data_IF_912174674701
#
_entry.id   IF_912174674701
#
_cell.length_a   1.000
_cell.length_b   1.000
_cell.length_c   1.000
_cell.angle_alpha   90.00
_cell.angle_beta   90.00
_cell.angle_gamma   90.00
#
_symmetry.space_group_name_H-M   'P 1'
#
loop_
_entity.id
_entity.type
_entity.pdbx_description
1 polymer ?
#
# COMPACT_ATOMS: atom_id res chain seq x y z
N UNK A 1 3.78 16.63 6.18
CA UNK A 1 3.38 15.30 4.92
C UNK A 1 4.36 14.14 4.55
N UNK A 2 5.57 14.80 5.05
CA UNK A 2 6.59 13.27 4.74
C UNK A 2 6.50 12.17 5.36
N UNK A 3 6.08 12.31 6.75
CA UNK A 3 5.86 10.86 7.81
C UNK A 3 4.93 10.01 7.61
N UNK A 4 3.98 10.14 6.54
CA UNK A 4 3.02 8.96 6.31
C UNK A 4 3.18 8.25 5.02
N UNK A 5 4.48 7.86 4.11
CA UNK A 5 4.76 7.76 3.68
C UNK A 5 5.92 6.26 3.88
N UNK A 6 6.70 6.76 4.79
CA UNK A 6 7.31 5.80 6.03
C UNK A 6 6.62 4.48 6.27
N UNK A 7 5.59 4.98 7.12
CA UNK A 7 4.45 4.36 8.01
C UNK A 7 4.28 3.38 6.80
N UNK A 8 3.77 4.00 5.85
CA UNK A 8 2.76 2.95 4.70
C UNK A 8 3.79 2.44 4.25
N UNK A 9 4.85 2.16 3.70
CA UNK A 9 6.34 1.62 3.50
C UNK A 9 6.23 0.35 4.13
N UNK A 10 6.47 0.80 5.61
CA UNK A 10 7.15 0.11 6.42
C UNK A 10 5.86 -1.41 6.99
N UNK A 11 4.59 -0.91 6.98
CA UNK A 11 3.56 -1.57 7.16
C UNK A 11 3.37 -2.38 6.01
N UNK A 12 3.54 -2.45 4.78
CA UNK A 12 3.19 -2.88 3.57
C UNK A 12 4.45 -4.14 4.25
N UNK A 13 5.72 -3.68 3.86
CA UNK A 13 7.00 -4.67 3.81
C UNK A 13 7.10 -5.48 4.62
N UNK A 14 6.26 -5.07 5.63
CA UNK A 14 6.71 -5.77 7.51
C UNK A 14 5.56 -7.19 7.10
N UNK A 15 4.43 -7.05 6.20
CA UNK A 15 3.34 -7.98 5.90
C UNK A 15 3.72 -8.96 4.93
N UNK A 16 4.22 -8.15 3.66
CA UNK A 16 4.85 -9.10 2.58
C UNK A 16 6.21 -9.82 3.26
N UNK A 17 7.50 -9.38 4.41
CA UNK A 17 8.65 -10.34 4.00
C UNK A 17 7.87 -11.45 5.45
N UNK A 18 6.77 -11.28 6.03
CA UNK A 18 6.26 -12.41 6.85
C UNK A 18 5.89 -13.17 6.07
N UNK A 19 5.19 -13.33 4.87
CA UNK A 19 4.79 -14.45 3.87
C UNK A 19 3.05 -13.43 3.83
N UNK A 20 2.35 -12.59 4.12
CA UNK A 20 1.13 -12.27 4.06
C UNK A 20 1.20 -11.34 2.68
N UNK A 21 -0.21 -11.95 2.26
CA UNK A 21 -0.64 -10.39 1.02
C UNK A 21 -1.28 -9.42 1.56
N UNK A 22 -1.02 -8.66 0.85
CA UNK A 22 -1.54 -7.23 1.48
C UNK A 22 -2.69 -6.44 0.30
N UNK A 23 -3.69 -6.15 0.75
CA UNK A 23 -4.46 -4.57 0.03
C UNK A 23 -4.25 -3.73 1.04
N UNK A 24 -3.49 -3.08 0.72
CA UNK A 24 -3.36 -1.60 0.58
C UNK A 24 -4.05 -0.47 0.29
N UNK A 25 -5.07 0.00 1.47
CA UNK A 25 -5.78 1.20 1.27
C UNK A 25 -5.02 2.56 1.64
N UNK A 26 -4.84 2.96 1.14
CA UNK A 26 -4.04 4.72 1.71
C UNK A 26 -5.29 5.96 1.89
N UNK A 27 -4.95 6.43 2.51
CA UNK A 27 -6.12 8.05 2.59
C UNK A 27 -5.98 8.90 1.49
N UNK A 28 -7.22 9.17 1.70
CA UNK A 28 -7.66 10.19 0.56
C UNK A 28 -6.36 10.64 -0.36
N UNK A 29 -6.35 11.90 0.37
CA UNK A 29 -5.50 12.82 0.09
C UNK A 29 -4.15 12.61 -0.15
N UNK A 30 -3.86 11.08 -0.02
CA UNK A 30 -2.29 10.50 -0.29
C UNK A 30 -2.34 9.69 -1.35
N UNK A 31 -3.38 9.70 -2.38
CA UNK A 31 -3.75 8.01 -2.85
C UNK A 31 -2.25 8.27 -4.04
N UNK A 32 -2.42 9.28 -4.66
CA UNK A 32 -1.25 9.68 -6.09
C UNK A 32 0.05 8.70 -5.28
N UNK A 33 0.83 9.64 -4.20
CA UNK A 33 2.10 9.30 -3.89
C UNK A 33 1.79 7.17 -2.97
N UNK A 34 0.62 7.06 -2.39
CA UNK A 34 0.51 5.67 -2.76
C UNK A 34 0.59 4.62 -3.63
N UNK A 35 0.08 5.33 -4.58
CA UNK A 35 -0.11 4.64 -6.02
C UNK A 35 1.53 4.36 -6.88
N UNK A 36 2.13 4.96 -6.50
CA UNK A 36 3.60 5.20 -7.04
C UNK A 36 4.72 4.41 -6.11
N UNK A 37 4.16 4.24 -4.90
CA UNK A 37 4.85 3.48 -3.90
C UNK A 37 4.35 1.95 -4.28
N UNK A 38 3.40 1.89 -4.75
CA UNK A 38 3.01 0.05 -5.21
C UNK A 38 3.33 -0.03 -5.99
N UNK A 39 3.64 0.47 -7.38
CA UNK A 39 4.13 0.62 -8.76
C UNK A 39 5.72 0.38 -8.41
N UNK A 40 6.23 0.95 -7.78
CA UNK A 40 7.58 0.86 -6.86
C UNK A 40 8.21 -0.76 -6.52
N UNK A 41 7.01 -1.01 -5.35
CA UNK A 41 7.02 -2.44 -5.33
C UNK A 41 7.25 -3.42 -6.17
N UNK A 42 6.16 -3.43 -7.17
CA UNK A 42 6.06 -4.65 -8.33
C UNK A 42 6.84 -4.41 -9.54
N UNK A 43 7.73 -3.19 -9.78
CA UNK A 43 9.27 -2.94 -10.08
C UNK A 43 10.01 -3.75 -10.06
N UNK A 44 10.20 -3.93 -8.45
CA UNK A 44 10.73 -4.40 -7.55
C UNK A 44 10.68 -6.31 -7.10
N UNK A 45 9.81 -6.49 -7.81
CA UNK A 45 9.28 -8.21 -8.00
C UNK A 45 7.99 -8.81 -7.09
N UNK A 46 7.85 -7.58 -6.98
CA UNK A 46 6.14 -8.23 -5.60
C UNK A 46 5.26 -8.75 -6.66
N UNK A 47 4.95 -9.70 -6.56
CA UNK A 47 4.16 -10.07 -7.11
C UNK A 47 2.34 -9.33 -7.13
N UNK A 48 1.92 -9.05 -8.07
CA UNK A 48 0.95 -8.19 -8.23
C UNK A 48 -0.48 -9.16 -7.02
N UNK A 49 -0.27 -10.50 -7.14
CA UNK A 49 -1.61 -11.30 -5.94
C UNK A 49 -0.92 -10.78 -5.13
N UNK A 50 0.52 -10.51 -4.51
CA UNK A 50 0.81 -10.76 -2.91
C UNK A 50 0.30 -9.06 -2.29
N UNK A 51 0.37 -8.29 -3.25
CA UNK A 51 0.27 -6.44 -3.23
C UNK A 51 -0.75 -5.79 -4.00
N UNK A 52 -2.00 -5.45 -3.38
CA UNK A 52 -3.09 -4.69 -4.13
C UNK A 52 -2.91 -3.66 -3.82
N UNK A 53 -3.50 -2.53 -4.39
CA UNK A 53 -3.95 -1.29 -4.11
C UNK A 53 -5.40 -0.96 -4.42
N UNK A 54 -6.42 -0.44 -3.32
CA UNK A 54 -7.33 0.02 -3.73
C UNK A 54 -7.67 1.20 -3.29
N UNK A 55 -8.06 2.42 -4.29
CA UNK A 55 -8.67 3.62 -4.05
C UNK A 55 -9.74 3.64 -3.40
N UNK A 56 -10.09 4.61 -2.53
CA UNK A 56 -11.54 5.08 -2.35
C UNK A 56 -12.00 5.52 -1.11
N UNK A 57 -13.13 6.27 -0.63
CA UNK A 57 -13.35 6.61 0.49
C UNK A 57 -12.93 6.19 1.53
N UNK A 58 -13.15 6.27 2.79
CA UNK A 58 -12.98 6.16 4.41
C UNK A 58 -14.00 4.80 4.29
N UNK A 59 -14.98 4.85 3.71
CA UNK A 59 -15.98 3.68 3.72
C UNK A 59 -15.64 2.28 3.72
N UNK A 60 -14.49 2.48 2.40
CA UNK A 60 -13.90 1.25 1.65
C UNK A 60 -12.86 0.37 2.73
N UNK A 61 -12.74 1.24 3.69
CA UNK A 61 -11.74 0.55 4.88
C UNK A 61 -12.39 0.17 6.32
N UNK A 62 -13.78 0.05 6.71
CA UNK A 62 -14.37 0.38 7.82
C UNK A 62 -15.03 -1.14 7.74
N UNK A 63 -14.73 -2.35 7.24
CA UNK A 63 -15.76 -3.19 7.43
C UNK A 63 -14.09 -4.78 8.05
#
# INVERSE_FOLDING_TARGET
>A
MELSNGIFVGQISAALVTGNSVIAKPAEDTSIIAYEIIKLFHEAGVPGSALQLIIGGREIGMN
#
